data_IF_025536083306
#
_entry.id   IF_025536083306
#
_cell.length_a   1.000
_cell.length_b   1.000
_cell.length_c   1.000
_cell.angle_alpha   90.00
_cell.angle_beta   90.00
_cell.angle_gamma   90.00
#
_symmetry.space_group_name_H-M   'P 1'
#
loop_
_entity.id
_entity.type
_entity.pdbx_description
1 polymer ?
#
# COMPACT_ATOMS: atom_id res chain seq x y z
N UNK A 1 14.05 33.60 7.24
CA UNK A 1 13.87 32.70 7.64
C UNK A 1 12.58 31.49 6.56
N UNK A 2 13.45 31.34 4.93
CA UNK A 2 12.84 31.25 3.74
C UNK A 2 12.03 29.50 4.36
N UNK A 3 10.90 29.82 3.72
CA UNK A 3 9.78 28.26 4.34
C UNK A 3 9.97 28.07 2.71
N UNK A 4 11.15 26.67 2.54
CA UNK A 4 10.72 25.90 1.22
C UNK A 4 9.82 25.35 1.01
N UNK A 5 8.22 25.90 0.09
CA UNK A 5 7.07 24.95 0.01
C UNK A 5 7.94 24.42 -0.92
N UNK A 6 8.48 23.18 -0.67
CA UNK A 6 8.44 21.81 -1.43
C UNK A 6 7.16 21.77 -1.97
N UNK A 7 6.77 21.56 -3.39
CA UNK A 7 6.28 21.11 -4.43
C UNK A 7 4.86 20.18 -4.21
N UNK A 8 3.66 20.71 -3.07
CA UNK A 8 2.70 20.30 -2.77
C UNK A 8 1.56 20.84 -3.43
N UNK A 9 1.01 20.88 -4.55
CA UNK A 9 0.41 20.86 -4.92
C UNK A 9 -1.11 21.58 -4.37
N UNK A 10 -1.72 22.18 -4.49
CA UNK A 10 -2.95 23.07 -3.78
C UNK A 10 -4.19 22.03 -3.70
N UNK A 11 -4.14 20.93 -4.82
CA UNK A 11 -5.14 20.05 -4.31
C UNK A 11 -4.85 19.13 -3.20
N UNK A 12 -3.30 18.56 -3.07
CA UNK A 12 -2.68 18.00 -1.97
C UNK A 12 -2.82 18.72 -0.60
N UNK A 13 -2.81 20.10 -1.03
CA UNK A 13 -3.10 20.63 0.60
C UNK A 13 -4.40 20.75 1.04
N UNK A 14 -5.57 21.09 0.51
CA UNK A 14 -7.02 20.74 0.67
C UNK A 14 -6.99 19.58 0.77
N UNK A 15 -6.85 18.88 0.62
CA UNK A 15 -6.87 17.08 0.53
C UNK A 15 -6.72 16.75 1.93
N UNK A 16 -5.21 16.87 2.27
CA UNK A 16 -4.36 16.90 3.94
C UNK A 16 -5.32 17.70 4.78
N UNK A 17 -6.10 19.14 4.64
CA UNK A 17 -6.72 19.50 5.61
C UNK A 17 -7.99 18.87 5.21
N UNK A 18 -8.68 18.57 4.72
CA UNK A 18 -10.05 17.87 4.78
C UNK A 18 -9.74 16.41 5.51
N UNK A 19 -8.57 15.86 5.55
CA UNK A 19 -8.35 14.64 6.54
C UNK A 19 -7.34 14.60 7.31
N UNK A 20 -7.45 16.24 8.07
CA UNK A 20 -6.97 16.47 9.40
C UNK A 20 -7.27 15.88 11.11
N UNK A 21 -8.82 15.50 10.76
CA UNK A 21 -9.23 15.22 12.25
C UNK A 21 -8.84 13.28 11.45
N UNK A 22 -8.49 13.05 10.72
CA UNK A 22 -7.72 11.54 10.80
C UNK A 22 -6.26 11.12 10.76
N UNK A 23 -6.00 12.17 11.53
CA UNK A 23 -4.43 12.25 11.64
C UNK A 23 -4.28 10.55 13.18
N UNK A 24 -3.17 10.04 12.69
CA UNK A 24 -2.13 9.55 13.98
C UNK A 24 -3.63 8.62 15.04
N UNK A 25 -4.46 8.18 14.02
CA UNK A 25 -5.27 7.14 14.84
C UNK A 25 -6.52 7.77 15.78
N UNK A 26 -6.84 8.76 15.40
CA UNK A 26 -7.57 9.72 16.14
C UNK A 26 -8.77 9.02 15.94
N UNK A 27 -9.62 8.53 16.72
CA UNK A 27 -11.20 7.95 16.94
C UNK A 27 -11.14 6.21 16.42
N UNK A 28 -9.54 5.65 16.36
CA UNK A 28 -9.94 4.39 15.88
C UNK A 28 -9.70 3.25 17.13
N UNK A 29 -10.62 2.90 17.48
CA UNK A 29 -11.16 2.11 18.76
C UNK A 29 -10.51 0.50 18.74
N UNK A 30 -10.18 0.44 17.22
CA UNK A 30 -9.36 -1.13 17.49
C UNK A 30 -7.78 -1.06 17.89
N UNK A 31 -7.61 -1.98 19.03
CA UNK A 31 -5.97 -1.36 19.03
C UNK A 31 -4.82 -1.95 18.25
N UNK A 32 -5.23 -3.00 17.34
CA UNK A 32 -4.55 -3.43 16.10
C UNK A 32 -4.10 -2.59 14.96
N UNK A 33 -5.55 -2.16 15.02
CA UNK A 33 -6.09 -1.08 13.94
C UNK A 33 -5.33 0.52 14.47
N UNK A 34 -5.24 0.96 15.33
CA UNK A 34 -4.21 1.91 16.23
C UNK A 34 -3.03 2.01 16.09
N UNK A 35 -2.35 0.28 16.24
CA UNK A 35 -1.12 0.49 16.68
C UNK A 35 -0.40 -0.02 14.77
N UNK A 36 -1.08 -0.08 14.17
CA UNK A 36 -0.80 0.00 12.28
C UNK A 36 -0.58 1.40 11.96
N UNK A 37 -1.66 2.12 12.67
CA UNK A 37 -1.38 3.77 11.53
C UNK A 37 -0.45 4.09 12.23
N UNK A 38 -0.18 4.39 13.85
CA UNK A 38 0.75 4.72 14.33
C UNK A 38 2.17 4.25 14.14
N UNK A 39 2.59 3.19 14.00
CA UNK A 39 3.50 2.66 14.11
C UNK A 39 4.23 2.02 12.34
N UNK A 40 3.11 2.21 11.94
CA UNK A 40 3.49 1.38 10.36
C UNK A 40 3.24 2.95 9.26
N UNK A 41 1.74 2.88 9.37
CA UNK A 41 1.53 4.08 8.75
C UNK A 41 2.52 5.30 8.43
N UNK A 42 1.77 6.19 9.61
CA UNK A 42 2.68 7.69 10.39
C UNK A 42 3.83 7.42 11.17
N UNK A 43 4.20 6.25 10.86
CA UNK A 43 5.75 6.39 11.60
C UNK A 43 7.12 7.17 10.72
N UNK A 44 7.26 7.83 11.56
CA UNK A 44 8.39 8.99 11.70
C UNK A 44 10.04 8.35 11.62
N UNK A 45 10.02 7.91 12.00
CA UNK A 45 11.84 7.00 12.74
C UNK A 45 12.37 7.53 11.88
N UNK A 46 13.94 8.03 11.74
CA UNK A 46 15.04 7.63 10.75
C UNK A 46 15.75 6.53 10.80
N UNK A 47 14.80 5.49 10.17
CA UNK A 47 15.24 4.26 9.97
C UNK A 47 16.76 4.38 9.40
N UNK A 48 17.83 3.65 9.98
CA UNK A 48 19.35 3.89 8.71
C UNK A 48 19.32 3.70 7.37
N UNK A 49 18.58 2.30 6.98
CA UNK A 49 18.19 2.06 5.73
C UNK A 49 18.01 3.60 4.76
N UNK A 50 17.03 4.88 5.61
CA UNK A 50 16.56 5.53 4.58
C UNK A 50 18.03 6.74 4.05
N UNK A 51 18.54 7.07 4.55
CA UNK A 51 19.85 7.38 4.26
C UNK A 51 20.66 6.71 2.83
N UNK A 52 20.87 5.36 3.22
CA UNK A 52 21.59 5.05 2.27
C UNK A 52 20.39 4.62 0.78
N UNK A 53 19.18 4.35 0.77
CA UNK A 53 18.30 4.12 -0.23
C UNK A 53 18.03 6.04 -1.08
N UNK A 54 18.27 6.94 -0.27
CA UNK A 54 18.03 8.62 -0.25
C UNK A 54 19.04 8.22 -1.58
N UNK A 55 19.98 7.90 -1.26
CA UNK A 55 21.57 8.43 -1.73
C UNK A 55 21.81 7.34 -2.97
N UNK A 56 21.00 6.35 -3.20
CA UNK A 56 20.56 5.43 -3.96
C UNK A 56 19.84 6.33 -5.15
N UNK A 57 18.72 6.69 -5.00
CA UNK A 57 17.72 7.24 -5.21
C UNK A 57 17.36 8.53 -5.42
N UNK A 58 18.66 9.51 -5.77
CA UNK A 58 18.21 10.95 -5.65
C UNK A 58 17.13 11.83 -6.37
N UNK A 59 16.83 11.03 -7.38
CA UNK A 59 15.99 11.76 -8.16
C UNK A 59 14.10 10.96 -8.05
N UNK A 60 14.03 10.36 -6.95
CA UNK A 60 12.75 10.05 -6.80
C UNK A 60 11.98 10.96 -6.62
N UNK A 61 10.61 11.07 -6.96
CA UNK A 61 9.65 12.35 -6.01
C UNK A 61 9.60 12.04 -4.90
N UNK A 62 9.05 12.81 -4.31
CA UNK A 62 8.88 13.18 -2.91
C UNK A 62 7.35 12.49 -2.52
N UNK A 63 6.67 12.29 -3.22
CA UNK A 63 5.34 11.28 -3.36
C UNK A 63 5.78 9.72 -3.68
N UNK A 64 6.26 9.64 -4.22
CA UNK A 64 6.99 8.07 -4.95
C UNK A 64 7.60 7.61 -3.56
N UNK A 65 8.79 8.11 -2.84
CA UNK A 65 9.68 8.16 -1.53
C UNK A 65 8.45 8.07 -0.59
N UNK A 66 7.78 8.49 -0.07
CA UNK A 66 6.86 8.77 0.65
C UNK A 66 6.05 7.29 0.62
N UNK A 67 5.49 6.75 -0.74
CA UNK A 67 5.41 5.20 -0.95
C UNK A 67 6.33 4.31 -0.75
N UNK A 68 7.49 4.52 -1.49
CA UNK A 68 8.51 3.59 -0.92
C UNK A 68 8.87 3.16 0.67
N UNK A 69 8.82 4.55 1.24
CA UNK A 69 8.77 4.37 2.74
C UNK A 69 7.94 3.61 3.66
N UNK A 70 6.71 3.77 2.88
CA UNK A 70 5.31 2.43 3.53
C UNK A 70 5.99 1.94 3.25
N UNK A 71 6.05 1.37 1.82
CA UNK A 71 6.17 -0.04 1.76
C UNK A 71 7.29 -0.76 1.99
N UNK A 72 8.74 -0.21 2.62
CA UNK A 72 9.79 -0.48 3.42
C UNK A 72 9.21 -0.83 5.21
N UNK A 73 8.31 -0.13 5.66
CA UNK A 73 7.77 -0.14 6.96
C UNK A 73 6.52 -0.76 7.22
N UNK A 74 5.79 -1.50 5.90
CA UNK A 74 4.72 -2.66 6.03
C UNK A 74 5.56 -3.77 5.69
N UNK A 75 6.74 -4.18 4.73
CA UNK A 75 7.50 -5.28 4.55
C UNK A 75 8.12 -5.58 6.07
N UNK A 76 8.54 -4.50 6.80
CA UNK A 76 9.25 -4.50 8.29
C UNK A 76 8.26 -5.17 8.76
N UNK A 77 7.13 -4.43 9.09
CA UNK A 77 5.87 -5.39 10.04
C UNK A 77 5.42 -6.72 9.63
N UNK A 78 5.41 -6.90 8.71
CA UNK A 78 4.39 -8.20 8.20
C UNK A 78 5.37 -9.30 7.96
N UNK A 79 6.97 -9.01 7.55
CA UNK A 79 8.04 -10.17 6.85
C UNK A 79 7.60 -11.09 5.86
N UNK A 80 6.81 -10.48 4.86
CA UNK A 80 6.33 -11.17 3.82
C UNK A 80 7.41 -12.26 3.25
N UNK A 81 6.98 -13.51 2.98
CA UNK A 81 7.81 -14.48 2.21
C UNK A 81 7.49 -14.20 0.73
N UNK A 82 6.89 -13.17 0.13
CA UNK A 82 6.84 -13.31 -1.17
C UNK A 82 6.00 -12.05 -1.57
N UNK A 83 6.61 -10.93 -2.14
CA UNK A 83 6.13 -9.86 -2.44
C UNK A 83 5.84 -9.83 -3.81
N UNK A 84 4.17 -9.50 -4.47
CA UNK A 84 3.60 -10.05 -5.81
C UNK A 84 3.44 -8.13 -6.48
N UNK A 85 4.16 -7.81 -7.11
CA UNK A 85 4.00 -6.38 -7.88
C UNK A 85 2.95 -6.87 -9.42
N UNK A 86 2.11 -6.17 -9.27
CA UNK A 86 1.27 -6.09 -10.55
C UNK A 86 0.91 -4.87 -11.08
N UNK A 87 1.63 -4.36 -12.37
CA UNK A 87 1.71 -3.43 -12.58
C UNK A 87 3.28 -2.90 -13.37
N UNK A 88 3.45 -1.51 -14.11
CA UNK A 88 4.58 -0.96 -13.80
C UNK A 88 5.77 -1.62 -12.74
N UNK A 89 6.81 -1.98 -12.96
CA UNK A 89 8.18 -2.16 -11.66
C UNK A 89 9.02 -0.97 -11.74
N UNK A 90 9.58 -0.53 -10.49
CA UNK A 90 10.02 0.24 -9.71
C UNK A 90 11.40 -0.54 -8.97
N UNK A 91 12.42 0.46 -9.31
CA UNK A 91 13.63 -0.23 -8.73
C UNK A 91 13.50 0.50 -7.44
N UNK A 92 12.89 1.58 -7.01
CA UNK A 92 13.15 1.57 -6.14
C UNK A 92 12.01 1.48 -5.02
N UNK A 93 11.16 1.13 -5.32
CA UNK A 93 9.85 0.35 -4.66
C UNK A 93 10.76 -0.92 -3.96
N UNK A 94 10.96 -1.78 -5.46
CA UNK A 94 11.68 -2.82 -4.60
C UNK A 94 13.20 -3.35 -3.97
N UNK A 95 13.32 -2.35 -4.22
CA UNK A 95 14.97 -1.75 -3.23
C UNK A 95 14.50 -1.78 -1.58
N UNK A 96 13.51 -1.28 -1.57
CA UNK A 96 13.05 -0.46 -0.51
C UNK A 96 11.92 -1.50 0.29
N UNK A 97 11.73 -2.52 -0.58
CA UNK A 97 10.54 -3.85 -0.04
C UNK A 97 12.26 -4.73 0.75
N UNK A 98 13.03 -4.80 0.09
CA UNK A 98 14.07 -6.15 0.47
C UNK A 98 14.50 -5.29 1.73
N UNK A 99 14.80 -3.76 1.61
CA UNK A 99 15.41 -3.27 2.63
C UNK A 99 14.38 -3.70 4.08
N UNK A 100 13.36 -3.37 3.76
CA UNK A 100 12.55 -3.27 4.91
C UNK A 100 12.55 -5.36 5.10
N UNK A 101 12.43 -6.17 4.30
CA UNK A 101 12.32 -7.44 4.71
C UNK A 101 13.21 -8.40 3.93
N UNK A 102 14.97 -8.34 4.25
CA UNK A 102 15.41 -9.68 2.84
C UNK A 102 15.38 -10.82 2.46
N UNK A 103 14.29 -11.61 3.14
CA UNK A 103 13.95 -13.21 2.84
C UNK A 103 13.15 -12.65 2.34
N UNK A 104 12.20 -11.82 1.45
CA UNK A 104 11.20 -11.45 0.75
C UNK A 104 11.55 -11.86 -0.71
N UNK A 105 11.02 -13.01 -0.94
CA UNK A 105 11.00 -13.31 -2.52
C UNK A 105 9.85 -12.35 -3.65
N UNK A 106 10.73 -11.90 -4.62
CA UNK A 106 9.34 -11.06 -5.42
C UNK A 106 9.55 -11.36 -6.67
N UNK A 107 7.86 -11.41 -6.75
CA UNK A 107 7.46 -12.12 -8.08
C UNK A 107 6.77 -10.47 -8.57
N UNK A 108 7.46 -9.97 -10.27
CA UNK A 108 6.67 -9.13 -10.90
C UNK A 108 6.05 -9.49 -12.22
N UNK A 109 4.53 -8.57 -11.88
CA UNK A 109 3.61 -9.42 -12.97
C UNK A 109 3.15 -7.99 -13.70
N UNK A 110 3.43 -7.84 -15.23
CA UNK A 110 3.28 -6.73 -15.78
C UNK A 110 1.96 -6.54 -16.41
N UNK A 111 0.90 -7.58 -16.17
CA UNK A 111 0.15 -7.81 -17.02
C UNK A 111 -1.40 -8.59 -15.73
N UNK A 112 -2.00 -7.79 -15.77
CA UNK A 112 -2.86 -7.90 -14.59
C UNK A 112 -3.99 -9.57 -15.43
N UNK A 113 -3.82 -9.18 -16.25
CA UNK A 113 -4.49 -10.97 -17.08
C UNK A 113 -3.93 -12.06 -16.90
N UNK A 114 -2.72 -12.21 -17.17
CA UNK A 114 -1.55 -12.97 -16.94
C UNK A 114 -1.94 -13.58 -15.23
N UNK A 115 -2.32 -12.93 -14.19
CA UNK A 115 -2.51 -12.64 -13.01
C UNK A 115 -3.68 -13.19 -12.50
N UNK A 116 -5.00 -12.63 -13.03
CA UNK A 116 -6.59 -13.64 -13.17
C UNK A 116 -6.53 -14.66 -13.31
N UNK A 117 -6.20 -14.89 -14.73
CA UNK A 117 -6.10 -16.47 -15.34
C UNK A 117 -5.05 -17.69 -14.42
N UNK A 118 -4.44 -17.48 -14.26
CA UNK A 118 -3.51 -18.25 -13.38
C UNK A 118 -3.77 -18.01 -11.65
N UNK A 119 -4.03 -17.35 -11.16
CA UNK A 119 -4.00 -17.40 -9.68
C UNK A 119 -2.30 -17.39 -9.06
N UNK A 120 -1.12 -17.26 -9.60
CA UNK A 120 -0.18 -17.41 -9.53
C UNK A 120 0.41 -17.32 -8.12
N UNK A 121 0.10 -17.01 -6.88
CA UNK A 121 -0.63 -16.70 -5.75
C UNK A 121 -0.63 -18.53 -5.10
N UNK A 122 -1.48 -19.42 -5.82
CA UNK A 122 -1.92 -20.19 -5.38
C UNK A 122 -0.70 -21.56 -5.02
N UNK A 123 -0.07 -21.89 -3.67
CA UNK A 123 0.72 -22.87 -3.61
C UNK A 123 2.28 -21.92 -2.76
N UNK A 124 1.80 -20.54 -2.92
CA UNK A 124 3.05 -19.62 -2.71
C UNK A 124 2.99 -19.15 -1.39
N UNK A 125 4.10 -19.71 -0.41
CA UNK A 125 4.56 -19.27 0.74
C UNK A 125 3.98 -18.29 1.20
N UNK A 126 2.62 -18.03 2.16
CA UNK A 126 2.47 -16.84 3.29
C UNK A 126 3.35 -16.76 4.45
N UNK A 127 3.36 -15.49 4.92
CA UNK A 127 3.03 -14.06 4.56
C UNK A 127 3.05 -13.61 3.00
N UNK A 128 1.81 -13.32 2.46
CA UNK A 128 1.59 -12.61 1.00
C UNK A 128 1.77 -10.91 1.35
N UNK A 129 2.57 -10.27 0.36
CA UNK A 129 2.15 -8.79 0.29
C UNK A 129 2.36 -8.59 -1.34
N UNK A 130 0.72 -8.13 -1.83
CA UNK A 130 0.72 -7.17 -3.21
C UNK A 130 0.69 -6.09 -2.85
N UNK A 131 1.03 -5.68 -4.33
CA UNK A 131 0.89 -3.98 -4.76
C UNK A 131 0.56 -4.05 -5.87
N UNK A 132 -1.06 -3.70 -6.18
CA UNK A 132 -1.66 -3.48 -7.66
C UNK A 132 -1.67 -1.99 -7.78
N UNK A 133 -0.78 -1.84 -9.14
CA UNK A 133 -0.76 0.04 -9.11
C UNK A 133 -2.02 -0.05 -10.05
N UNK A 134 -3.28 0.59 -9.91
CA UNK A 134 -4.49 1.04 -10.66
C UNK A 134 -4.18 1.98 -11.92
N UNK A 135 -3.09 2.57 -11.56
CA UNK A 135 -2.95 3.43 -13.22
C UNK A 135 -2.85 2.08 -14.63
N UNK A 136 -1.86 1.63 -14.10
CA UNK A 136 -1.27 0.29 -14.96
C UNK A 136 -2.69 -0.69 -15.32
N UNK A 137 -3.42 -0.67 -14.63
CA UNK A 137 -4.67 -1.87 -14.77
C UNK A 137 -5.53 -1.33 -15.99
N UNK A 138 -5.87 -2.35 -17.47
CA UNK A 138 -6.69 -1.72 -18.25
C UNK A 138 -7.34 -3.10 -18.57
N UNK A 139 -8.78 -2.48 -18.15
CA UNK A 139 -9.61 -3.77 -18.30
C UNK A 139 -10.71 -3.79 -16.71
N UNK A 140 -11.72 -4.74 -17.30
CA UNK A 140 -12.12 -5.05 -15.75
C UNK A 140 -11.43 -5.82 -14.76
N UNK A 141 -11.17 -5.36 -13.49
CA UNK A 141 -10.37 -5.68 -12.24
C UNK A 141 -11.47 -6.81 -11.69
N UNK A 142 -11.18 -8.11 -12.08
CA UNK A 142 -12.17 -9.13 -11.11
C UNK A 142 -12.45 -9.45 -10.08
N UNK A 143 -13.29 -9.35 -9.10
CA UNK A 143 -12.92 -9.34 -7.63
C UNK A 143 -12.30 -10.95 -7.15
N UNK A 144 -12.51 -11.54 -8.13
CA UNK A 144 -12.12 -13.51 -8.30
C UNK A 144 -10.77 -12.78 -7.84
N UNK A 145 -9.96 -12.40 -8.10
CA UNK A 145 -8.19 -11.68 -7.80
C UNK A 145 -8.25 -12.09 -6.68
N UNK A 146 -9.32 -12.23 -5.54
CA UNK A 146 -8.41 -12.36 -4.28
C UNK A 146 -9.78 -13.76 -3.84
N UNK A 147 -9.84 -14.55 -4.61
CA UNK A 147 -9.74 -15.92 -4.12
C UNK A 147 -8.49 -16.75 -3.44
N UNK A 148 -8.74 -17.42 -2.22
CA UNK A 148 -7.96 -18.12 -2.40
C UNK A 148 -6.62 -17.15 -1.49
N UNK A 149 -6.39 -15.65 -1.38
CA UNK A 149 -5.36 -14.97 -1.04
C UNK A 149 -5.42 -15.56 0.70
N UNK A 150 -4.52 -15.70 1.13
CA UNK A 150 -3.98 -16.36 2.67
C UNK A 150 -4.62 -15.06 3.79
N UNK A 151 -5.13 -15.76 4.70
CA UNK A 151 -5.82 -14.37 5.73
C UNK A 151 -4.39 -13.56 6.50
N UNK A 152 -3.21 -14.17 5.88
CA UNK A 152 -1.83 -13.31 6.91
C UNK A 152 -1.50 -12.28 5.78
N UNK A 153 -2.41 -12.28 4.52
CA UNK A 153 -1.86 -11.62 3.63
C UNK A 153 -2.40 -9.85 3.94
N UNK A 154 -1.37 -8.78 3.02
CA UNK A 154 -1.25 -7.37 2.58
C UNK A 154 -1.44 -7.64 1.35
N UNK A 155 -2.79 -6.19 1.11
CA UNK A 155 -2.55 -5.91 -0.27
C UNK A 155 -2.82 -4.12 -0.39
N UNK A 156 -2.31 -3.61 -1.16
CA UNK A 156 -2.09 -2.43 -1.47
C UNK A 156 -2.24 -2.19 -2.99
N UNK A 157 -3.74 -1.25 -3.15
CA UNK A 157 -3.88 -0.64 -4.21
C UNK A 157 -3.42 0.85 -4.31
N UNK A 158 -2.58 1.26 -5.20
CA UNK A 158 -1.79 2.40 -5.65
C UNK A 158 -3.12 3.01 -6.66
N UNK A 159 -3.05 4.38 -6.83
CA UNK A 159 -4.11 5.33 -7.60
C UNK A 159 -5.46 5.36 -7.34
N UNK A 160 -5.93 4.89 -6.07
CA UNK A 160 -7.75 4.51 -5.46
C UNK A 160 -8.23 6.03 -5.83
N UNK A 161 -7.92 7.22 -5.81
CA UNK A 161 -8.72 8.14 -6.46
C UNK A 161 -8.59 8.82 -7.59
N UNK A 162 -7.28 8.07 -8.89
CA UNK A 162 -7.07 8.53 -9.99
C UNK A 162 -7.61 8.71 -10.90
N UNK A 163 -8.65 7.70 -11.46
CA UNK A 163 -9.96 7.60 -12.03
C UNK A 163 -11.35 6.92 -11.45
N UNK A 164 -12.04 7.51 -11.80
CA UNK A 164 -14.00 6.93 -12.17
C UNK A 164 -13.41 5.02 -11.71
N UNK A 165 -12.61 4.27 -12.83
CA UNK A 165 -12.55 2.91 -12.46
C UNK A 165 -11.96 2.58 -11.31
N UNK A 166 -10.62 3.03 -11.05
CA UNK A 166 -9.91 3.08 -9.85
C UNK A 166 -10.76 3.07 -8.00
N UNK A 167 -11.85 3.98 -8.25
CA UNK A 167 -12.70 4.32 -7.33
C UNK A 167 -13.50 3.39 -7.16
N UNK A 168 -13.81 2.83 -8.52
CA UNK A 168 -14.93 1.61 -8.05
C UNK A 168 -14.32 0.31 -7.63
N UNK A 169 -13.25 0.17 -8.50
CA UNK A 169 -12.60 -0.92 -8.09
C UNK A 169 -12.26 -1.20 -6.30
N UNK A 170 -11.96 -0.24 -5.69
CA UNK A 170 -11.28 0.54 -4.26
C UNK A 170 -12.43 0.25 -3.57
N UNK A 171 -13.43 0.95 -3.67
CA UNK A 171 -15.20 0.27 -2.79
C UNK A 171 -15.48 -0.76 -3.17
N UNK A 172 -15.57 -1.74 -4.41
CA UNK A 172 -15.61 -3.07 -4.49
C UNK A 172 -14.53 -3.78 -3.63
N UNK A 173 -13.50 -3.48 -3.70
CA UNK A 173 -12.32 -4.72 -2.87
C UNK A 173 -12.67 -4.46 -1.20
N UNK A 174 -12.90 -3.00 -0.93
CA UNK A 174 -13.17 -2.84 0.30
C UNK A 174 -14.42 -3.10 1.36
N UNK A 175 -15.59 -3.32 0.24
CA UNK A 175 -16.61 -4.25 0.34
C UNK A 175 -17.00 -5.47 0.09
N UNK A 176 -16.42 -6.11 -0.31
CA UNK A 176 -16.02 -7.57 -0.56
C UNK A 176 -15.80 -8.02 1.10
N UNK A 177 -16.64 -9.38 1.16
CA UNK A 177 -16.64 -10.42 2.40
C UNK A 177 -15.49 -10.74 2.86
N UNK A 178 -14.41 -10.80 1.97
CA UNK A 178 -12.80 -11.38 2.24
C UNK A 178 -12.23 -10.87 2.80
N UNK A 179 -12.68 -9.01 2.82
CA UNK A 179 -11.47 -8.10 3.30
C UNK A 179 -11.86 -7.79 4.16
N UNK A 180 -11.08 -7.76 5.49
CA UNK A 180 -11.16 -7.28 6.99
C UNK A 180 -11.17 -5.95 6.70
N UNK A 181 -10.07 -5.29 7.58
CA UNK A 181 -9.56 -3.93 7.97
C UNK A 181 -9.36 -3.51 6.49
N UNK A 182 -9.30 -2.05 6.31
CA UNK A 182 -8.96 -1.68 5.18
C UNK A 182 -8.65 0.23 5.86
N UNK A 183 -7.59 0.46 5.20
CA UNK A 183 -7.03 2.06 5.12
C UNK A 183 -6.72 2.58 4.16
N UNK A 184 -7.60 3.66 3.84
CA UNK A 184 -7.66 4.90 2.99
C UNK A 184 -6.28 5.99 3.35
N UNK A 185 -5.97 5.80 2.68
CA UNK A 185 -4.44 6.62 2.78
C UNK A 185 -4.41 7.64 1.46
N UNK A 186 -5.36 7.68 0.74
CA UNK A 186 -5.47 8.90 -0.19
C UNK A 186 -4.75 8.41 -1.61
N UNK A 187 -3.27 7.99 -1.45
CA UNK A 187 -2.52 7.82 -2.92
C UNK A 187 -2.58 6.51 -2.93
N UNK A 188 -2.78 5.90 -2.03
CA UNK A 188 -2.98 4.09 -2.01
C UNK A 188 -4.24 3.85 -0.78
N UNK A 189 -4.68 2.40 -1.12
CA UNK A 189 -5.49 2.05 0.04
C UNK A 189 -4.67 0.63 0.15
N UNK A 190 -4.75 0.44 1.55
CA UNK A 190 -4.61 -0.96 2.22
C UNK A 190 -5.45 -2.02 2.46
N UNK A 191 -5.51 -2.98 2.33
CA UNK A 191 -6.27 -4.18 2.62
C UNK A 191 -5.89 -5.55 3.31
N UNK A 192 -6.70 -5.36 4.35
CA UNK A 192 -6.01 -6.98 4.92
C UNK A 192 -7.36 -7.81 4.88
N UNK A 193 -6.85 -8.93 4.86
CA UNK A 193 -7.26 -10.51 4.03
C UNK A 193 -7.75 -11.53 5.97
N UNK A 194 -7.11 -11.13 6.88
CA UNK A 194 -7.58 -11.61 8.27
C UNK A 194 -8.78 -11.84 8.38
N UNK A 195 -9.17 -12.70 9.54
CA UNK A 195 -10.58 -12.71 9.92
C UNK A 195 -11.48 -11.95 10.96
N UNK A 196 -10.83 -10.67 11.03
CA UNK A 196 -11.16 -9.41 11.95
C UNK A 196 -12.69 -8.78 11.50
N UNK A 197 -13.20 -8.28 12.57
CA UNK A 197 -14.40 -7.29 12.11
C UNK A 197 -14.17 -6.60 10.94
N UNK A 198 -15.05 -6.59 10.00
CA UNK A 198 -14.47 -5.47 8.89
C UNK A 198 -14.59 -3.86 9.48
N UNK A 199 -13.72 -3.49 9.00
CA UNK A 199 -13.43 -1.76 9.56
C UNK A 199 -12.53 -1.24 8.39
N UNK A 200 -13.11 0.41 8.18
CA UNK A 200 -13.12 0.70 7.38
C UNK A 200 -12.34 1.86 7.52
N UNK A 201 -11.00 2.84 7.51
CA UNK A 201 -10.56 3.61 7.90
C UNK A 201 -9.70 4.64 7.25
N UNK A 202 -10.79 5.66 7.63
CA UNK A 202 -9.76 7.18 6.40
C UNK A 202 -8.25 7.04 7.40
N UNK A 203 -7.39 7.55 7.04
CA UNK A 203 -6.04 8.25 7.47
C UNK A 203 -5.23 8.81 7.06
N UNK A 204 -5.20 10.31 7.04
CA UNK A 204 -4.50 11.37 6.89
C UNK A 204 -2.74 10.74 6.77
N UNK A 205 -2.18 10.56 5.39
CA UNK A 205 -1.08 10.22 5.62
C UNK A 205 0.26 10.91 4.30
#
# INVERSE_FOLDING_TARGET
MHVVWNGYGFREMVTWLSRITHCRGFGVQSPSAYRFIRYVVNEHYPYYAYADLREKFPNIGSTDEKLCRLYFRIANYQQPMTFINIGKSDAALMTYINAGCRKTRVIDYRDTYAVERNKPYNGIPSPLLFRINLKDVHGEFSPCFIDNIPDDSIMILEGIKGSHAAREIWKSMMNDSRTGVTFDLYYCGILFFDKRIKQNYIVNF
#
